data_IF_559916027976
#
_entry.id   IF_559916027976
#
_cell.length_a   1.000
_cell.length_b   1.000
_cell.length_c   1.000
_cell.angle_alpha   90.00
_cell.angle_beta   90.00
_cell.angle_gamma   90.00
#
_symmetry.space_group_name_H-M   'P 1'
#
loop_
_entity.id
_entity.type
_entity.pdbx_description
1 polymer ?
#
# COMPACT_ATOMS: atom_id res chain seq x y z
N UNK A 1 9.32 17.36 -3.33
CA UNK A 1 9.10 16.55 -2.33
C UNK A 1 7.81 16.21 -2.20
N UNK A 2 7.55 14.98 -1.37
CA UNK A 2 6.37 14.50 -0.41
C UNK A 2 6.42 15.43 0.92
N UNK A 3 5.85 15.87 1.73
CA UNK A 3 5.46 16.50 2.65
C UNK A 3 4.13 15.76 3.48
N UNK A 4 4.42 15.60 5.06
CA UNK A 4 3.74 14.98 6.21
C UNK A 4 3.28 16.16 6.98
N UNK A 5 2.12 16.19 6.97
CA UNK A 5 1.03 17.11 8.28
C UNK A 5 0.92 16.25 9.40
N UNK A 6 1.39 16.42 10.10
CA UNK A 6 0.99 15.99 11.82
C UNK A 6 -0.06 17.19 12.40
N UNK A 7 -1.26 17.06 12.69
CA UNK A 7 -1.97 18.01 13.33
C UNK A 7 -2.58 17.48 14.55
N UNK A 8 -2.98 17.75 15.55
CA UNK A 8 -4.12 17.81 16.39
C UNK A 8 -5.56 17.75 15.90
N UNK A 9 -6.08 16.24 16.45
CA UNK A 9 -7.12 15.90 15.74
C UNK A 9 -8.44 17.16 15.56
N UNK A 10 -8.19 17.80 17.65
CA UNK A 10 -9.22 18.89 17.76
C UNK A 10 -8.67 20.32 17.67
N UNK A 11 -7.65 20.36 16.88
CA UNK A 11 -6.86 21.75 16.63
C UNK A 11 -7.66 22.81 15.41
N UNK A 12 -7.06 23.69 15.14
CA UNK A 12 -7.73 24.86 14.55
C UNK A 12 -7.14 24.52 12.85
N UNK A 13 -7.23 23.40 12.71
CA UNK A 13 -6.95 23.18 11.35
C UNK A 13 -5.71 23.34 10.42
N UNK A 14 -5.50 24.04 9.48
CA UNK A 14 -4.48 24.36 8.71
C UNK A 14 -3.16 24.98 9.49
N UNK A 15 -3.96 25.77 10.85
CA UNK A 15 -2.83 26.69 11.55
C UNK A 15 -1.69 25.68 12.70
N UNK A 16 -2.45 24.17 12.86
CA UNK A 16 -1.56 23.98 13.73
C UNK A 16 -1.54 22.62 12.94
N UNK A 17 -1.09 22.47 11.61
CA UNK A 17 -0.31 21.86 11.04
C UNK A 17 1.23 22.17 11.15
N UNK A 18 1.71 20.49 11.43
CA UNK A 18 2.93 20.59 11.61
C UNK A 18 3.33 19.86 10.12
N UNK A 19 3.85 20.47 9.24
CA UNK A 19 4.63 20.24 8.18
C UNK A 19 6.18 19.47 8.19
N UNK A 20 6.09 18.51 7.73
CA UNK A 20 7.51 18.11 7.54
C UNK A 20 8.01 17.28 6.02
N UNK A 21 8.88 17.88 5.51
CA UNK A 21 9.57 17.52 4.65
C UNK A 21 10.14 16.07 4.09
N UNK A 22 9.70 15.73 3.57
CA UNK A 22 10.66 14.09 3.48
C UNK A 22 12.05 14.24 2.61
N UNK A 23 12.46 15.35 2.09
CA UNK A 23 13.64 15.10 0.96
C UNK A 23 13.12 14.15 0.00
N UNK A 24 12.40 13.53 -0.21
CA UNK A 24 12.02 12.54 -0.99
C UNK A 24 10.65 12.81 -2.37
N UNK A 25 11.13 12.83 -3.69
CA UNK A 25 10.18 13.38 -4.31
C UNK A 25 9.91 11.33 -4.80
N UNK A 26 8.16 11.54 -4.45
CA UNK A 26 7.58 10.54 -4.37
C UNK A 26 5.97 10.52 -4.14
N UNK A 27 5.38 9.55 -4.85
CA UNK A 27 4.31 9.14 -4.73
C UNK A 27 3.64 8.30 -4.10
N UNK A 28 3.05 8.61 -2.96
CA UNK A 28 2.16 7.63 -1.89
C UNK A 28 0.51 7.11 -2.06
N UNK A 29 1.13 5.86 -3.00
CA UNK A 29 -0.32 5.69 -2.73
C UNK A 29 -1.24 5.09 -1.67
N UNK A 30 -1.30 4.25 -1.21
CA UNK A 30 -2.04 3.93 -0.02
C UNK A 30 -1.35 4.03 1.38
N UNK A 31 -1.99 3.89 2.47
CA UNK A 31 -1.42 4.35 3.79
C UNK A 31 -1.67 3.03 4.65
N UNK A 32 -0.56 2.22 4.74
CA UNK A 32 -0.86 0.66 5.21
C UNK A 32 -1.41 1.19 6.91
N UNK A 33 -0.60 1.88 7.61
CA UNK A 33 -1.06 1.89 9.11
C UNK A 33 0.19 3.24 9.72
N UNK A 34 -0.55 3.78 10.68
CA UNK A 34 0.15 5.18 11.17
C UNK A 34 0.35 4.82 13.09
N UNK A 35 0.81 5.14 13.33
CA UNK A 35 0.97 5.58 15.43
C UNK A 35 1.94 5.61 15.35
N UNK A 36 2.08 6.53 16.77
CA UNK A 36 2.75 6.97 17.53
C UNK A 36 3.69 6.18 18.35
N UNK A 37 5.58 6.60 17.95
CA UNK A 37 6.48 5.68 18.56
C UNK A 37 6.29 5.42 20.05
N UNK A 38 5.91 4.10 21.14
CA UNK A 38 6.09 3.97 22.01
C UNK A 38 6.96 3.92 22.44
N UNK A 39 8.51 4.07 22.03
CA UNK A 39 9.85 4.70 22.78
C UNK A 39 10.04 5.94 22.44
N UNK A 40 9.12 7.07 21.62
CA UNK A 40 9.26 8.34 21.46
C UNK A 40 8.18 9.32 21.25
N UNK A 41 7.23 9.79 21.93
CA UNK A 41 6.19 10.50 22.01
C UNK A 41 6.12 11.80 20.80
N UNK A 42 7.72 12.01 20.72
CA UNK A 42 8.03 12.74 19.62
C UNK A 42 7.42 12.60 18.21
N UNK A 43 7.33 11.43 18.23
CA UNK A 43 7.93 10.59 17.10
C UNK A 43 6.51 9.64 16.13
N UNK A 44 6.27 9.63 15.03
CA UNK A 44 5.20 9.08 14.54
C UNK A 44 6.19 8.28 13.36
N UNK A 45 5.33 6.90 12.83
CA UNK A 45 5.61 5.83 12.11
C UNK A 45 4.77 5.71 11.69
N UNK A 46 5.42 5.43 10.03
CA UNK A 46 3.98 5.79 9.15
C UNK A 46 3.88 4.85 8.55
N UNK A 47 3.60 3.68 8.20
CA UNK A 47 3.91 2.74 6.97
C UNK A 47 2.90 2.37 5.28
N UNK A 48 3.52 2.97 4.37
CA UNK A 48 2.90 3.07 3.44
C UNK A 48 3.64 2.59 1.83
N UNK A 49 2.35 2.20 1.00
CA UNK A 49 2.73 1.99 -0.34
C UNK A 49 3.38 3.19 -1.09
N UNK A 50 4.30 3.31 -1.42
CA UNK A 50 5.13 4.35 -2.18
C UNK A 50 5.73 4.01 -3.40
N UNK A 51 5.84 4.60 -4.58
CA UNK A 51 6.70 4.62 -6.05
C UNK A 51 7.34 5.95 -5.70
N UNK A 52 8.13 5.88 -7.04
CA UNK A 52 8.70 7.53 -7.16
C UNK A 52 8.51 8.60 -8.34
N UNK A 53 7.38 7.70 -8.92
CA UNK A 53 6.02 8.34 -9.33
C UNK A 53 5.01 7.61 -9.28
N UNK A 54 3.78 8.26 -10.25
CA UNK A 54 2.15 7.79 -10.41
C UNK A 54 2.39 7.29 -11.93
N UNK A 55 1.42 6.10 -12.26
CA UNK A 55 0.57 5.92 -12.92
C UNK A 55 -0.91 5.51 -12.37
N UNK A 56 -1.32 6.30 -11.53
CA UNK A 56 -2.78 6.02 -11.14
C UNK A 56 -3.59 6.31 -11.97
N UNK A 57 -3.62 7.40 -12.92
CA UNK A 57 -4.44 7.61 -13.84
C UNK A 57 -4.36 6.50 -15.38
N UNK A 58 -3.32 6.06 -15.28
CA UNK A 58 -3.48 5.09 -16.37
C UNK A 58 -4.28 3.78 -15.57
N UNK A 59 -4.64 3.41 -14.24
CA UNK A 59 -5.72 2.55 -13.86
C UNK A 59 -6.88 2.95 -14.03
N UNK A 60 -7.48 3.96 -14.61
CA UNK A 60 -8.94 4.93 -14.63
C UNK A 60 -8.93 4.12 -15.80
N UNK A 61 -8.29 3.63 -16.37
CA UNK A 61 -8.71 3.55 -18.25
C UNK A 61 -9.85 2.68 -18.48
N UNK A 62 -10.50 2.08 -17.97
CA UNK A 62 -11.52 1.64 -17.68
C UNK A 62 -13.17 2.41 -18.25
N UNK A 63 -12.82 3.09 -18.36
CA UNK A 63 -13.57 3.92 -19.30
C UNK A 63 -13.95 3.89 -20.39
N UNK A 64 -13.62 3.18 -21.16
CA UNK A 64 -13.42 2.79 -22.94
C UNK A 64 -15.28 2.54 -23.16
N UNK A 65 -16.21 3.10 -23.39
CA UNK A 65 -17.66 3.23 -22.64
C UNK A 65 -18.29 4.23 -22.99
N UNK A 66 -18.01 5.46 -22.58
CA UNK A 66 -18.67 6.64 -22.18
C UNK A 66 -19.66 6.82 -21.48
N UNK A 67 -19.28 5.74 -19.84
CA UNK A 67 -19.96 5.79 -18.95
C UNK A 67 -19.33 6.86 -17.82
N UNK A 68 -18.24 7.61 -18.30
CA UNK A 68 -18.03 8.32 -16.88
C UNK A 68 -19.42 9.45 -17.10
N UNK A 69 -19.44 9.74 -15.40
CA UNK A 69 -20.48 10.87 -15.05
C UNK A 69 -19.76 11.97 -15.92
N UNK A 70 -18.25 12.25 -16.02
CA UNK A 70 -18.08 13.28 -17.11
C UNK A 70 -18.24 12.69 -18.44
N UNK A 71 -18.42 13.51 -19.35
CA UNK A 71 -18.65 12.64 -20.82
C UNK A 71 -17.98 13.08 -21.48
N UNK A 72 -18.11 12.52 -22.59
CA UNK A 72 -16.78 12.23 -23.61
C UNK A 72 -15.26 12.74 -24.07
N UNK A 73 -15.51 13.89 -23.50
CA UNK A 73 -14.10 14.43 -23.22
C UNK A 73 -13.59 15.00 -22.19
N UNK A 74 -12.61 13.63 -22.05
CA UNK A 74 -11.37 13.55 -20.70
C UNK A 74 -10.47 14.68 -21.79
N UNK A 75 -10.48 15.16 -22.72
CA UNK A 75 -9.06 16.14 -22.90
C UNK A 75 -8.62 16.59 -21.56
N UNK A 76 -9.06 17.41 -20.64
CA UNK A 76 -8.87 18.14 -19.62
C UNK A 76 -7.66 16.84 -19.09
N UNK A 77 -7.98 16.02 -19.15
CA UNK A 77 -6.87 14.57 -18.20
C UNK A 77 -5.81 14.70 -19.60
N UNK A 78 -6.05 14.09 -20.61
CA UNK A 78 -5.18 14.06 -21.69
C UNK A 78 -4.49 15.43 -22.43
N UNK A 79 -4.66 16.42 -22.42
CA UNK A 79 -4.09 17.84 -22.64
C UNK A 79 -2.69 17.63 -21.84
N UNK A 80 -2.69 17.39 -20.99
CA UNK A 80 -1.91 17.03 -19.70
C UNK A 80 -0.91 16.17 -19.58
N UNK A 81 -1.46 14.85 -20.19
CA UNK A 81 -0.43 13.75 -20.01
C UNK A 81 0.21 13.60 -21.14
N UNK A 82 1.54 14.43 -21.32
CA UNK A 82 2.57 14.02 -22.38
C UNK A 82 2.96 12.92 -22.35
N UNK A 83 4.20 12.55 -23.39
CA UNK A 83 5.00 11.53 -22.64
C UNK A 83 5.44 11.47 -21.13
N UNK A 84 5.41 10.48 -20.56
CA UNK A 84 6.31 11.05 -18.78
C UNK A 84 7.48 11.60 -19.26
N UNK A 85 7.29 13.06 -18.16
CA UNK A 85 8.69 13.81 -18.07
C UNK A 85 10.09 13.28 -17.90
N UNK A 86 9.83 11.99 -17.99
CA UNK A 86 11.09 10.79 -17.15
C UNK A 86 11.43 9.83 -17.83
N UNK A 87 10.95 10.04 -19.44
CA UNK A 87 11.30 8.76 -20.25
C UNK A 87 10.30 7.55 -19.91
N UNK A 88 10.93 6.33 -20.85
CA UNK A 88 10.43 5.11 -20.91
C UNK A 88 11.36 4.40 -19.01
N UNK A 89 10.73 3.51 -18.35
CA UNK A 89 10.94 2.67 -17.31
C UNK A 89 12.54 2.30 -17.42
N UNK A 90 12.53 1.70 -18.46
CA UNK A 90 13.57 0.50 -18.72
C UNK A 90 14.80 0.95 -18.53
N UNK A 91 15.70 2.38 -18.00
CA UNK A 91 16.91 2.43 -17.29
C UNK A 91 16.44 3.68 -16.10
N UNK A 92 14.97 3.32 -15.49
CA UNK A 92 14.92 4.58 -14.42
C UNK A 92 15.75 3.83 -13.36
N UNK A 93 16.77 4.28 -12.82
CA UNK A 93 17.45 4.36 -11.71
C UNK A 93 16.35 5.28 -10.33
N UNK A 94 16.38 4.35 -9.26
CA UNK A 94 15.24 5.25 -8.34
C UNK A 94 16.04 6.56 -7.46
N UNK A 95 15.22 7.57 -7.28
CA UNK A 95 15.76 8.15 -6.49
C UNK A 95 15.99 8.13 -4.74
N UNK A 96 15.55 7.14 -4.44
CA UNK A 96 16.23 6.07 -3.30
C UNK A 96 17.21 5.45 -2.74
N UNK A 97 18.37 5.62 -2.17
CA UNK A 97 19.25 4.60 -2.20
C UNK A 97 19.05 2.74 -1.75
N UNK A 98 17.76 2.81 -1.15
CA UNK A 98 17.40 1.33 -0.80
C UNK A 98 16.10 0.98 -1.67
N UNK A 99 15.96 1.16 -2.91
CA UNK A 99 15.03 1.19 -3.87
C UNK A 99 15.46 -0.24 -4.42
N UNK A 100 14.75 -1.15 -4.92
CA UNK A 100 14.86 -2.45 -5.79
C UNK A 100 14.37 -1.99 -7.32
N UNK A 101 15.44 -2.07 -7.92
CA UNK A 101 14.56 -1.64 -9.73
C UNK A 101 13.53 -1.93 -10.58
N UNK A 102 12.44 -1.86 -9.87
CA UNK A 102 10.72 -2.32 -10.07
C UNK A 102 10.47 -1.28 -11.08
N UNK A 103 10.86 0.04 -10.92
CA UNK A 103 10.63 0.89 -12.19
C UNK A 103 10.03 2.15 -11.65
N UNK A 104 9.96 3.08 -11.84
CA UNK A 104 9.54 4.61 -11.37
C UNK A 104 7.92 4.40 -10.66
N UNK A 105 7.31 3.86 -11.54
CA UNK A 105 5.95 3.81 -11.06
C UNK A 105 5.18 2.93 -10.65
N UNK A 106 5.76 2.11 -9.72
CA UNK A 106 5.74 0.28 -9.26
C UNK A 106 5.62 0.54 -7.92
N UNK A 107 5.02 0.60 -6.99
CA UNK A 107 4.42 0.77 -5.54
C UNK A 107 5.36 -0.71 -4.77
N UNK A 108 5.84 0.00 -3.64
CA UNK A 108 6.56 -0.89 -2.67
C UNK A 108 6.57 -0.69 -1.41
N UNK A 109 6.26 -1.57 -0.49
CA UNK A 109 5.97 -1.13 1.08
C UNK A 109 7.21 -0.07 1.85
N UNK A 110 7.24 0.46 2.50
CA UNK A 110 8.14 1.81 3.23
C UNK A 110 7.71 1.89 4.39
N UNK A 111 8.26 2.12 5.69
CA UNK A 111 8.23 2.75 6.69
C UNK A 111 9.03 3.78 6.91
N UNK A 112 8.36 5.32 7.07
CA UNK A 112 8.87 6.26 7.54
C UNK A 112 8.56 6.60 9.10
N UNK A 113 9.71 7.07 9.99
CA UNK A 113 9.77 7.52 10.70
C UNK A 113 9.85 9.27 10.80
N UNK A 114 9.18 9.78 11.61
CA UNK A 114 9.26 11.47 11.43
C UNK A 114 9.19 11.36 12.64
N UNK A 115 10.21 12.92 13.47
CA UNK A 115 10.20 13.15 14.41
C UNK A 115 9.35 14.97 14.39
N UNK A 116 8.36 15.14 14.78
CA UNK A 116 6.84 16.29 14.71
C UNK A 116 7.55 17.20 15.18
N UNK A 117 8.52 17.36 16.34
CA UNK A 117 8.68 18.46 17.35
C UNK A 117 10.49 19.31 16.75
N UNK A 118 11.08 17.90 15.93
CA UNK A 118 12.46 18.21 15.49
C UNK A 118 12.50 18.88 14.00
N UNK A 119 10.92 18.79 13.17
CA UNK A 119 10.60 18.48 12.15
C UNK A 119 11.04 17.69 10.98
N UNK A 120 11.58 16.79 10.93
CA UNK A 120 12.45 15.94 10.34
C UNK A 120 12.27 14.44 9.93
N UNK A 121 12.69 14.21 8.66
CA UNK A 121 12.30 12.78 8.81
C UNK A 121 13.70 11.95 9.03
N UNK A 122 13.16 10.73 10.25
CA UNK A 122 14.26 10.60 10.86
C UNK A 122 14.72 9.09 9.98
N UNK A 123 13.85 8.24 9.60
CA UNK A 123 14.23 7.31 8.86
C UNK A 123 13.39 7.17 7.47
N UNK A 124 13.91 6.61 6.21
CA UNK A 124 12.73 5.82 5.10
C UNK A 124 13.53 4.49 5.01
N UNK A 125 12.57 3.49 5.41
CA UNK A 125 12.94 2.18 5.28
C UNK A 125 11.93 1.04 4.27
N UNK A 126 12.51 0.55 3.22
CA UNK A 126 11.38 -0.60 2.31
C UNK A 126 11.53 -1.37 3.10
N UNK A 127 10.18 -1.58 3.30
CA UNK A 127 10.06 -2.72 4.18
C UNK A 127 9.93 -4.39 3.16
N UNK A 128 10.01 -4.21 2.02
CA UNK A 128 9.79 -5.39 1.31
C UNK A 128 10.66 -5.34 0.06
N UNK A 129 11.08 -6.68 -0.01
CA UNK A 129 11.30 -6.58 -1.81
C UNK A 129 10.40 -6.87 -2.94
N UNK A 130 9.24 -7.19 -2.83
CA UNK A 130 8.38 -7.68 -3.86
C UNK A 130 7.45 -6.12 -3.72
N UNK A 131 6.97 -5.55 -5.14
CA UNK A 131 6.11 -4.67 -5.41
C UNK A 131 4.67 -5.26 -4.98
N UNK A 132 3.82 -4.32 -4.36
CA UNK A 132 2.59 -4.62 -3.55
C UNK A 132 2.11 -3.14 -3.42
N UNK A 133 0.50 -3.45 -3.63
CA UNK A 133 -0.45 -1.68 -3.13
C UNK A 133 -1.33 -2.88 -2.34
N UNK A 134 -2.28 -1.98 -2.25
CA UNK A 134 -4.05 -2.45 -1.39
C UNK A 134 -3.62 -3.04 -0.11
N UNK A 135 -2.85 -2.30 0.89
CA UNK A 135 -2.50 -2.63 1.91
C UNK A 135 -3.87 -2.93 3.21
N UNK A 136 -3.58 -3.72 4.10
CA UNK A 136 -4.88 -3.90 5.15
C UNK A 136 -4.09 -4.53 6.33
N UNK A 137 -4.36 -4.14 7.39
CA UNK A 137 -3.77 -4.31 8.83
C UNK A 137 -4.70 -5.11 9.28
N UNK A 138 -4.60 -5.82 10.34
CA UNK A 138 -6.11 -6.31 11.77
C UNK A 138 -6.20 -5.03 12.16
N UNK A 139 -8.03 -5.05 11.89
CA UNK A 139 -8.72 -3.59 12.17
C UNK A 139 -8.50 -3.13 13.50
N UNK A 140 -7.86 -4.25 14.26
CA UNK A 140 -7.75 -3.78 15.93
C UNK A 140 -6.34 -3.15 16.33
N UNK A 141 -5.26 -3.13 14.77
CA UNK A 141 -4.28 -2.50 15.24
C UNK A 141 -3.88 -1.17 14.39
N UNK A 142 -5.24 -0.94 13.77
CA UNK A 142 -5.11 0.84 12.83
C UNK A 142 -4.85 1.83 14.48
N UNK A 143 -4.02 2.75 14.02
CA UNK A 143 -3.18 3.77 14.98
C UNK A 143 -2.52 3.18 15.85
N UNK A 144 -2.70 2.00 15.90
CA UNK A 144 -1.22 1.67 16.97
C UNK A 144 -0.01 0.54 16.23
N UNK A 145 0.75 0.12 17.07
CA UNK A 145 1.86 -0.33 16.67
C UNK A 145 1.37 -1.97 15.94
N UNK A 146 2.03 -2.81 14.76
CA UNK A 146 1.54 -3.60 14.09
C UNK A 146 2.92 -4.42 13.95
N UNK A 147 2.46 -5.69 13.53
CA UNK A 147 3.51 -6.38 13.04
C UNK A 147 3.45 -6.68 11.69
N UNK A 148 2.14 -7.21 11.38
CA UNK A 148 1.74 -8.03 10.38
C UNK A 148 0.83 -6.84 9.44
N UNK A 149 0.97 -6.91 7.87
CA UNK A 149 0.24 -6.31 6.97
C UNK A 149 0.19 -7.18 5.65
N UNK A 150 -1.09 -6.89 5.06
CA UNK A 150 -1.47 -8.07 3.81
C UNK A 150 -1.58 -6.70 2.44
N UNK A 151 -1.30 -7.26 1.78
CA UNK A 151 -1.17 -6.37 0.33
C UNK A 151 -1.25 -7.21 -0.80
N UNK A 152 -1.62 -6.75 -2.10
CA UNK A 152 -1.79 -7.09 -3.15
C UNK A 152 -0.33 -7.10 -3.81
N UNK A 153 0.13 -8.18 -4.58
CA UNK A 153 1.25 -7.65 -5.09
C UNK A 153 0.64 -7.95 -6.57
N UNK A 154 2.22 -6.96 -7.61
CA UNK A 154 2.17 -6.83 -8.67
C UNK A 154 2.20 -8.38 -9.21
N UNK A 155 1.77 -8.45 -10.32
CA UNK A 155 1.94 -10.06 -11.07
C UNK A 155 3.11 -9.28 -12.23
N UNK A 156 4.62 -9.79 -12.24
CA UNK A 156 5.62 -10.30 -12.85
C UNK A 156 5.47 -9.90 -13.99
N UNK A 157 5.83 -8.76 -14.65
CA UNK A 157 5.76 -8.74 -16.68
C UNK A 157 4.59 -7.85 -16.63
N UNK A 158 3.85 -7.43 -15.72
CA UNK A 158 2.68 -6.24 -15.75
C UNK A 158 3.20 -5.19 -15.31
N UNK A 159 4.24 -4.51 -14.67
CA UNK A 159 5.04 -3.54 -14.07
C UNK A 159 4.56 -2.32 -14.54
N UNK A 160 4.11 -1.18 -15.31
CA UNK A 160 3.92 -0.28 -15.88
C UNK A 160 5.23 0.07 -16.56
N UNK A 161 5.39 0.51 -17.62
CA UNK A 161 6.83 0.64 -18.30
C UNK A 161 6.46 2.29 -19.13
N UNK A 162 5.11 2.63 -19.65
CA UNK A 162 4.31 3.45 -19.74
C UNK A 162 3.04 3.99 -18.78
N UNK A 163 3.39 5.35 -18.46
CA UNK A 163 2.30 5.65 -17.93
C UNK A 163 0.85 5.67 -17.54
N UNK A 164 0.65 5.04 -18.94
CA UNK A 164 -0.84 4.35 -19.19
C UNK A 164 -0.83 2.86 -18.67
N UNK A 165 0.04 2.05 -19.08
CA UNK A 165 0.18 0.85 -18.33
C UNK A 165 -0.81 0.46 -17.03
N UNK A 166 -1.81 -0.43 -17.21
CA UNK A 166 -2.27 -1.13 -16.32
C UNK A 166 -1.98 -2.29 -16.03
N UNK A 167 -1.45 -2.26 -14.82
CA UNK A 167 -0.95 -3.37 -14.01
C UNK A 167 -1.77 -4.58 -13.17
N UNK A 168 -1.12 -5.61 -13.56
CA UNK A 168 -2.46 -6.73 -12.55
C UNK A 168 -1.94 -7.11 -11.52
N UNK A 169 -2.78 -7.64 -10.79
CA UNK A 169 -1.81 -8.11 -9.12
C UNK A 169 -2.80 -9.89 -9.14
N UNK A 170 -2.22 -10.51 -9.11
CA UNK A 170 -2.15 -12.29 -9.02
C UNK A 170 -1.81 -12.95 -8.01
N UNK A 171 -1.45 -12.16 -6.72
CA UNK A 171 -1.20 -12.63 -5.44
C UNK A 171 -1.64 -11.52 -4.08
N UNK A 172 -1.77 -12.17 -3.02
CA UNK A 172 -1.40 -11.70 -1.79
C UNK A 172 -0.23 -11.96 -0.75
N UNK A 173 0.53 -10.90 -0.67
CA UNK A 173 1.44 -10.91 0.49
C UNK A 173 1.07 -10.97 2.05
N UNK A 174 1.07 -11.80 2.67
CA UNK A 174 1.87 -11.49 3.79
C UNK A 174 3.21 -10.71 4.84
N UNK A 175 3.29 -10.22 5.30
CA UNK A 175 4.51 -8.96 5.57
C UNK A 175 4.39 -9.62 7.21
N UNK A 176 5.81 -9.92 7.80
CA UNK A 176 6.20 -9.98 9.12
C UNK A 176 7.04 -8.82 9.43
N UNK A 177 6.55 -7.70 9.65
CA UNK A 177 7.32 -6.18 9.52
C UNK A 177 8.69 -6.54 10.75
N UNK A 178 8.80 -7.39 11.17
CA UNK A 178 9.73 -7.94 12.74
C UNK A 178 10.35 -8.34 12.04
N UNK A 179 10.87 -9.51 11.36
CA UNK A 179 11.81 -10.36 11.10
C UNK A 179 11.74 -10.25 9.52
N UNK A 180 10.95 -9.51 8.65
CA UNK A 180 11.42 -8.82 7.07
C UNK A 180 10.93 -10.41 6.42
N UNK A 181 9.92 -11.27 7.04
CA UNK A 181 9.94 -13.08 6.64
C UNK A 181 8.36 -12.64 5.04
N UNK A 182 8.01 -12.76 4.25
CA UNK A 182 7.32 -12.41 3.37
C UNK A 182 6.44 -13.39 2.62
N UNK A 183 5.20 -14.16 3.14
CA UNK A 183 4.44 -15.06 2.55
C UNK A 183 3.79 -14.69 1.47
N UNK A 184 3.54 -15.85 0.55
CA UNK A 184 2.99 -15.58 -0.83
C UNK A 184 1.69 -16.33 -1.01
N UNK A 185 0.37 -16.00 -1.19
CA UNK A 185 -0.48 -16.60 -1.96
C UNK A 185 -0.71 -15.98 -3.48
N UNK A 186 -0.45 -16.93 -4.30
CA UNK A 186 -0.76 -16.89 -5.58
C UNK A 186 -2.14 -17.71 -5.77
N UNK A 187 -2.84 -16.46 -6.90
CA UNK A 187 -3.93 -16.61 -6.67
C UNK A 187 -4.63 -17.82 -7.91
N UNK A 188 -3.41 -18.23 -8.30
CA UNK A 188 -3.43 -19.15 -10.16
C UNK A 188 -3.53 -18.34 -11.01
N UNK A 189 -3.41 -19.24 -12.18
CA UNK A 189 -3.56 -18.63 -13.68
C UNK A 189 -4.50 -17.71 -14.04
N UNK A 190 -4.40 -16.57 -15.06
CA UNK A 190 -5.62 -15.95 -15.30
C UNK A 190 -6.66 -15.31 -14.36
N UNK A 191 -5.77 -15.23 -13.20
CA UNK A 191 -6.69 -14.53 -12.23
C UNK A 191 -6.02 -13.44 -11.63
N UNK A 192 -6.63 -11.91 -11.05
CA UNK A 192 -6.72 -11.06 -10.53
C UNK A 192 -7.17 -10.99 -9.38
N UNK A 193 -6.33 -9.65 -8.43
CA UNK A 193 -7.18 -9.02 -7.72
C UNK A 193 -6.83 -7.52 -7.37
N UNK A 194 -7.42 -6.93 -5.91
CA UNK A 194 -7.16 -5.66 -5.94
C UNK A 194 -7.38 -6.00 -4.15
N UNK A 195 -8.45 -4.87 -3.62
CA UNK A 195 -8.66 -4.65 -2.24
C UNK A 195 -8.47 -6.11 -1.17
N UNK A 196 -8.15 -6.03 -0.43
CA UNK A 196 -7.73 -7.25 0.67
C UNK A 196 -8.69 -6.53 2.21
N UNK A 197 -9.17 -7.79 2.83
CA UNK A 197 -9.65 -7.37 4.17
C UNK A 197 -9.63 -8.05 5.06
N UNK A 198 -9.16 -7.84 5.65
CA UNK A 198 -8.72 -8.74 7.23
C UNK A 198 -9.64 -8.86 7.84
N UNK A 199 -10.39 -10.14 8.19
CA UNK A 199 -11.42 -10.73 9.44
C UNK A 199 -10.82 -11.01 10.89
N UNK A 200 -10.84 -10.57 11.60
CA UNK A 200 -10.05 -10.92 12.96
C UNK A 200 -10.97 -12.09 13.25
N UNK A 201 -10.58 -13.50 13.45
CA UNK A 201 -11.17 -13.76 14.52
C UNK A 201 -11.78 -13.36 15.98
N UNK A 202 -13.05 -13.16 16.12
CA UNK A 202 -13.71 -13.06 17.74
C UNK A 202 -13.54 -14.51 18.38
N UNK A 203 -12.70 -14.63 19.00
CA UNK A 203 -13.09 -15.83 19.70
C UNK A 203 -14.14 -15.33 20.67
N UNK A 204 -15.03 -15.80 20.80
CA UNK A 204 -16.34 -15.05 21.40
C UNK A 204 -15.72 -15.59 23.32
N UNK A 205 -15.60 -14.88 23.89
CA UNK A 205 -14.82 -14.86 25.06
C UNK A 205 -14.16 -15.97 25.71
N UNK A 206 -13.80 -17.04 24.70
CA UNK A 206 -13.30 -18.11 25.57
C UNK A 206 -12.37 -17.62 26.91
N UNK A 207 -12.92 -18.25 27.63
CA UNK A 207 -12.83 -18.26 29.18
C UNK A 207 -10.94 -17.96 28.80
N UNK A 208 -10.38 -17.30 30.00
CA UNK A 208 -8.99 -16.52 30.47
C UNK A 208 -8.31 -17.72 30.98
N UNK A 209 -8.67 -19.00 30.36
CA UNK A 209 -7.76 -20.11 30.28
C UNK A 209 -7.52 -21.15 29.40
N UNK A 210 -6.24 -20.84 28.94
CA UNK A 210 -5.46 -21.21 28.08
C UNK A 210 -4.27 -20.68 27.58
N UNK A 211 -3.26 -21.37 28.60
CA UNK A 211 -1.72 -20.65 28.32
C UNK A 211 -1.14 -20.95 26.63
N UNK A 212 -1.40 -19.54 26.08
CA UNK A 212 -0.36 -19.13 24.86
C UNK A 212 -0.62 -18.05 24.27
N UNK A 213 -1.02 -16.66 24.97
CA UNK A 213 -0.98 -15.56 24.47
C UNK A 213 0.04 -15.17 23.81
N UNK A 214 0.39 -15.96 22.59
CA UNK A 214 0.95 -15.76 21.50
C UNK A 214 0.30 -14.42 20.46
N UNK A 215 0.72 -13.56 19.84
CA UNK A 215 0.62 -12.54 19.19
C UNK A 215 -1.06 -12.81 18.61
N UNK A 216 -2.09 -12.43 18.80
CA UNK A 216 -3.28 -12.95 18.14
C UNK A 216 -3.60 -12.15 17.42
N UNK A 217 -2.69 -11.12 16.43
CA UNK A 217 -2.74 -10.15 15.71
C UNK A 217 -3.02 -10.71 13.97
N UNK A 218 -2.77 -11.87 13.64
CA UNK A 218 -2.81 -12.24 12.49
C UNK A 218 -3.98 -13.21 13.05
N UNK A 219 -4.78 -13.68 13.93
CA UNK A 219 -5.56 -15.26 13.86
C UNK A 219 -7.12 -14.30 13.61
N UNK A 220 -7.04 -14.67 11.71
CA UNK A 220 -8.37 -13.81 11.45
C UNK A 220 -8.32 -14.73 9.70
N UNK A 221 -8.82 -13.92 9.06
CA UNK A 221 -9.52 -14.27 7.71
C UNK A 221 -9.17 -13.16 7.11
N UNK A 222 -8.19 -13.92 5.55
CA UNK A 222 -8.05 -12.50 4.65
C UNK A 222 -9.60 -12.77 3.69
N UNK A 223 -10.27 -11.73 3.52
CA UNK A 223 -10.90 -11.57 2.20
C UNK A 223 -10.39 -11.38 0.69
N UNK A 224 -10.58 -11.80 -0.03
CA UNK A 224 -10.11 -11.27 -1.51
C UNK A 224 -11.03 -11.49 -2.25
N UNK A 225 -11.00 -10.46 -2.83
CA UNK A 225 -12.23 -10.52 -4.12
C UNK A 225 -11.29 -10.51 -5.22
N UNK A 226 -11.70 -11.68 -6.20
CA UNK A 226 -10.08 -12.37 -7.16
C UNK A 226 -11.63 -12.01 -8.31
N UNK A 227 -11.21 -12.11 -9.74
CA UNK A 227 -11.54 -11.91 -10.98
C UNK A 227 -11.28 -13.51 -12.02
N UNK A 228 -11.42 -13.86 -12.39
CA UNK A 228 -11.33 -14.81 -13.33
C UNK A 228 -11.51 -14.25 -14.57
N UNK A 229 -10.25 -13.92 -15.32
CA UNK A 229 -9.90 -12.95 -16.52
C UNK A 229 -10.86 -13.88 -17.63
N UNK A 230 -10.90 -14.62 -18.01
CA UNK A 230 -11.18 -15.57 -19.15
C UNK A 230 -12.77 -16.35 -19.07
N UNK A 231 -13.71 -15.60 -17.79
CA UNK A 231 -14.91 -16.54 -17.58
C UNK A 231 -15.74 -15.20 -17.05
N UNK A 232 -14.89 -13.72 -17.46
CA UNK A 232 -15.79 -12.76 -16.47
C UNK A 232 -16.30 -12.63 -15.41
N UNK A 233 -15.79 -13.44 -14.43
CA UNK A 233 -16.39 -13.59 -13.23
C UNK A 233 -15.32 -13.42 -12.37
N UNK A 234 -15.97 -12.78 -11.27
CA UNK A 234 -16.05 -12.69 -9.91
C UNK A 234 -15.88 -13.34 -8.47
N UNK A 235 -14.95 -13.88 -7.78
CA UNK A 235 -14.93 -15.07 -6.93
C UNK A 235 -14.70 -14.27 -5.53
N UNK A 236 -15.28 -14.37 -4.45
CA UNK A 236 -14.44 -14.22 -2.89
C UNK A 236 -14.19 -15.01 -2.47
N UNK A 237 -12.48 -15.34 -2.26
CA UNK A 237 -11.84 -15.99 -1.62
C UNK A 237 -11.80 -15.42 -0.02
N UNK A 238 -11.97 -16.44 0.65
CA UNK A 238 -11.30 -16.71 1.83
C UNK A 238 -10.64 -17.56 2.76
N UNK A 239 -9.20 -17.02 2.37
CA UNK A 239 -8.03 -17.58 3.17
C UNK A 239 -7.71 -17.26 4.70
N UNK A 240 -7.73 -18.72 5.48
CA UNK A 240 -7.46 -18.58 6.88
C UNK A 240 -6.04 -18.75 6.88
N UNK A 241 -6.27 -19.45 8.10
CA UNK A 241 -4.66 -19.26 8.22
C UNK A 241 -4.15 -21.12 7.68
N UNK A 242 -2.73 -20.94 7.84
CA UNK A 242 -2.09 -22.27 7.63
C UNK A 242 -2.25 -23.00 8.77
N UNK A 243 -2.67 -24.26 8.79
CA UNK A 243 -2.51 -24.90 9.51
C UNK A 243 -1.48 -25.80 10.19
#
# INVERSE_FOLDING_TARGET
>A
TARIGVMPRYGDGDKDVAWIDTGEPCFCYHVVNCFDDPANGSRVVMDVCKADATNALGMAKGFEGGVSGYGDDVSFFNGAVGESDFGFAGEYTSNHPNAVGHGRDVATLWRWVVDVDAKALVSSERMCAQPSDFPCVNPQKVGLPHRFCYTAAYKPGTEPINRMDVPSFDRVLKHDLRTGEVHEFALGEGRACGDIVFVPNRRLEKSKSEKNAGDDEDDGHLLVLAHVLAEDRAELLVLGRDE
#
